data_IF_056199601326
#
_entry.id   IF_056199601326
#
_cell.length_a   1.000
_cell.length_b   1.000
_cell.length_c   1.000
_cell.angle_alpha   90.00
_cell.angle_beta   90.00
_cell.angle_gamma   90.00
#
_symmetry.space_group_name_H-M   'P 1'
#
loop_
_entity.id
_entity.type
_entity.pdbx_description
1 polymer ?
#
# COMPACT_ATOMS: atom_id res chain seq x y z
N UNK A 1 -11.40 -11.58 6.56
CA UNK A 1 -11.59 -10.33 7.18
C UNK A 1 -12.59 -10.39 7.12
N UNK A 2 -12.91 -10.93 6.73
CA UNK A 2 -13.49 -9.95 6.97
C UNK A 2 -13.73 -9.41 7.43
N UNK A 3 -13.53 -9.40 7.69
CA UNK A 3 -13.97 -8.36 7.46
C UNK A 3 -14.51 -7.86 8.23
N UNK A 4 -13.42 -6.83 9.00
CA UNK A 4 -13.43 -6.21 10.21
C UNK A 4 -14.17 -5.16 10.23
N UNK A 5 -14.40 -4.79 8.84
CA UNK A 5 -14.97 -3.78 8.88
C UNK A 5 -16.73 -4.28 8.60
N UNK A 6 -17.25 -5.31 7.82
CA UNK A 6 -18.37 -5.73 7.57
C UNK A 6 -19.11 -6.08 9.17
N UNK A 7 -18.05 -6.70 9.85
CA UNK A 7 -18.84 -6.73 11.26
C UNK A 7 -19.36 -5.10 11.92
N UNK A 8 -18.85 -3.96 11.61
CA UNK A 8 -19.81 -2.83 11.85
C UNK A 8 -20.38 -2.20 11.24
N UNK A 9 -21.38 -3.42 10.56
CA UNK A 9 -22.68 -2.83 9.59
C UNK A 9 -22.78 -1.65 8.54
N UNK A 10 -21.51 -1.14 8.35
CA UNK A 10 -21.31 -0.31 7.36
C UNK A 10 -20.33 -1.26 6.42
N UNK A 11 -21.10 -0.65 5.01
CA UNK A 11 -20.64 -0.98 3.52
C UNK A 11 -20.14 0.40 3.62
N UNK A 12 -18.37 0.01 2.97
CA UNK A 12 -18.05 1.36 2.43
C UNK A 12 -17.75 0.62 0.97
N UNK A 13 -18.19 1.95 0.06
CA UNK A 13 -18.23 1.70 -1.40
C UNK A 13 -16.65 1.36 -1.48
N UNK A 14 -16.67 0.96 -2.91
CA UNK A 14 -15.55 0.63 -3.75
C UNK A 14 -14.78 1.47 -3.78
N UNK A 15 -13.56 1.87 -4.19
CA UNK A 15 -12.60 3.27 -4.39
C UNK A 15 -12.94 3.62 -5.65
N UNK A 16 -13.06 4.68 -5.86
CA UNK A 16 -13.56 5.69 -7.33
C UNK A 16 -12.11 5.58 -8.41
N UNK A 17 -10.83 5.54 -7.30
CA UNK A 17 -9.77 5.79 -8.10
C UNK A 17 -9.05 3.92 -8.71
N UNK A 18 -9.27 3.26 -9.64
CA UNK A 18 -8.13 2.12 -9.98
C UNK A 18 -7.08 1.93 -9.43
N UNK A 19 -6.40 1.10 -8.74
CA UNK A 19 -4.86 0.96 -7.83
C UNK A 19 -4.18 0.51 -9.30
N UNK A 20 -3.14 1.63 -8.98
CA UNK A 20 -2.36 1.05 -9.98
C UNK A 20 -1.03 0.03 -9.84
N UNK A 21 -2.01 -0.63 -8.21
CA UNK A 21 -0.46 -1.46 -7.58
C UNK A 21 -0.48 -2.65 -8.68
N UNK A 22 0.69 -3.65 -8.19
CA UNK A 22 0.71 -4.99 -9.27
C UNK A 22 0.47 -5.56 -7.87
N UNK A 23 -0.41 -6.75 -8.07
CA UNK A 23 -0.63 -7.65 -7.32
C UNK A 23 0.30 -8.70 -7.88
N UNK A 24 0.45 -9.32 -9.04
CA UNK A 24 1.40 -10.17 -9.31
C UNK A 24 2.64 -9.88 -10.37
N UNK A 25 3.52 -9.68 -9.21
CA UNK A 25 4.99 -9.25 -9.26
C UNK A 25 5.90 -10.39 -9.61
N UNK A 26 6.76 -10.48 -10.58
CA UNK A 26 7.11 -11.54 -11.32
C UNK A 26 8.13 -12.17 -9.72
N UNK A 27 8.49 -13.67 -10.14
CA UNK A 27 9.37 -14.55 -9.56
C UNK A 27 10.41 -14.73 -10.49
N UNK A 28 12.09 -14.58 -10.24
CA UNK A 28 12.88 -14.15 -11.45
C UNK A 28 13.94 -14.98 -10.40
N UNK A 29 14.47 -16.23 -11.10
CA UNK A 29 15.56 -16.70 -11.12
C UNK A 29 16.76 -15.49 -10.90
N UNK A 30 17.44 -15.70 -9.40
CA UNK A 30 18.77 -14.78 -9.29
C UNK A 30 19.91 -15.45 -10.35
N UNK A 31 20.33 -14.60 -11.40
CA UNK A 31 21.13 -14.78 -12.17
C UNK A 31 22.94 -15.27 -10.83
N UNK A 32 23.14 -16.75 -11.15
CA UNK A 32 24.31 -17.19 -10.59
C UNK A 32 24.72 -17.61 -9.37
N UNK A 33 22.89 -18.51 -8.99
CA UNK A 33 22.57 -18.77 -7.98
C UNK A 33 21.39 -20.03 -8.33
N UNK A 34 22.34 -21.03 -8.11
CA UNK A 34 20.87 -22.03 -8.88
C UNK A 34 19.22 -22.25 -7.88
N UNK A 35 19.69 -21.86 -6.85
CA UNK A 35 18.13 -22.34 -5.80
C UNK A 35 17.99 -20.94 -5.73
N UNK A 36 17.93 -19.84 -5.71
CA UNK A 36 17.58 -18.76 -5.62
C UNK A 36 16.82 -17.70 -6.46
N UNK A 37 15.44 -17.81 -6.35
CA UNK A 37 14.11 -16.86 -6.37
C UNK A 37 14.14 -15.51 -6.00
N UNK A 38 13.84 -14.73 -6.41
CA UNK A 38 13.38 -13.60 -5.59
C UNK A 38 11.97 -13.26 -6.68
N UNK A 39 11.35 -12.78 -5.53
CA UNK A 39 9.86 -12.06 -6.30
C UNK A 39 9.79 -10.66 -5.87
N UNK A 40 10.06 -9.42 -7.29
CA UNK A 40 10.20 -8.54 -7.85
C UNK A 40 8.94 -7.75 -6.98
N UNK A 41 9.00 -7.60 -5.51
CA UNK A 41 8.03 -6.28 -4.77
C UNK A 41 8.59 -5.33 -5.17
N UNK A 42 10.11 -5.19 -5.35
CA UNK A 42 10.26 -3.49 -6.44
C UNK A 42 9.23 -3.13 -7.07
N UNK A 43 8.48 -3.98 -7.97
CA UNK A 43 8.12 -3.69 -8.97
C UNK A 43 5.80 -3.24 -8.82
N UNK A 44 6.00 -3.56 -7.09
CA UNK A 44 4.54 -2.97 -6.81
C UNK A 44 4.13 -2.09 -6.78
N UNK A 45 4.27 -1.23 -7.28
CA UNK A 45 4.25 0.05 -7.40
C UNK A 45 4.92 0.80 -8.08
N UNK A 46 3.92 1.76 -9.25
CA UNK A 46 4.99 2.88 -9.96
C UNK A 46 5.60 4.20 -9.63
N UNK A 47 6.14 4.39 -9.73
CA UNK A 47 6.56 6.06 -9.56
C UNK A 47 5.70 7.00 -9.49
N UNK A 48 5.37 7.89 -8.05
CA UNK A 48 6.29 8.13 -7.22
C UNK A 48 5.85 7.47 -6.07
N UNK A 49 5.32 5.70 -6.27
CA UNK A 49 5.15 5.42 -5.11
C UNK A 49 6.13 4.11 -4.67
N UNK A 50 6.26 4.16 -3.05
CA UNK A 50 7.30 2.84 -2.93
C UNK A 50 6.84 2.12 -3.31
N UNK A 51 8.14 1.10 -3.54
CA UNK A 51 7.67 -0.50 -4.56
C UNK A 51 8.40 -1.37 -3.24
N UNK A 52 7.02 -2.07 -2.44
CA UNK A 52 7.09 -2.68 -1.36
C UNK A 52 5.75 -3.36 -1.15
N UNK A 53 6.12 -4.75 -0.67
CA UNK A 53 4.77 -5.72 -0.52
C UNK A 53 3.76 -4.74 0.14
N UNK A 54 4.35 -4.06 1.25
CA UNK A 54 3.30 -3.86 2.51
C UNK A 54 2.43 -2.44 1.86
N UNK A 55 2.49 -2.08 0.68
CA UNK A 55 1.81 -0.69 0.37
C UNK A 55 0.28 -1.59 -0.43
N UNK A 56 0.55 -2.85 -0.70
CA UNK A 56 -0.92 -2.84 -1.33
C UNK A 56 -1.69 -3.36 0.11
N UNK A 57 -1.40 -3.43 1.08
CA UNK A 57 -2.55 -3.45 2.73
C UNK A 57 -2.96 -2.24 2.95
N UNK A 58 -2.12 -1.05 2.53
CA UNK A 58 -2.14 -0.02 2.51
C UNK A 58 -3.34 0.75 2.07
N UNK A 59 -3.34 0.21 0.70
CA UNK A 59 -4.28 0.66 -0.48
C UNK A 59 -5.26 -0.14 0.01
N UNK A 60 -5.59 -1.32 0.61
CA UNK A 60 -6.57 -1.88 0.89
C UNK A 60 -7.52 -1.32 2.29
N UNK A 61 -6.78 -0.97 3.09
CA UNK A 61 -7.07 -0.27 4.40
C UNK A 61 -7.82 0.84 3.85
N UNK A 62 -6.70 1.74 3.74
CA UNK A 62 -7.05 2.93 3.51
C UNK A 62 -8.69 3.49 2.43
N UNK A 63 -8.78 2.72 1.03
CA UNK A 63 -9.73 2.93 0.34
C UNK A 63 -11.09 2.27 0.90
N UNK A 64 -10.96 1.33 1.67
CA UNK A 64 -12.42 1.39 2.93
C UNK A 64 -12.28 2.29 3.67
N UNK A 65 -12.10 2.98 4.16
CA UNK A 65 -11.93 4.22 5.56
C UNK A 65 -12.70 5.25 4.85
N UNK A 66 -13.86 5.95 5.49
CA UNK A 66 -14.27 7.31 5.06
C UNK A 66 -13.35 8.39 5.57
N UNK A 67 -12.68 8.40 6.40
CA UNK A 67 -11.73 9.11 7.13
C UNK A 67 -11.49 9.90 5.89
N UNK A 68 -11.24 11.40 5.68
CA UNK A 68 -10.41 12.46 5.00
C UNK A 68 -9.23 12.48 5.58
N UNK A 69 -8.59 12.64 6.43
CA UNK A 69 -7.10 12.92 6.81
C UNK A 69 -7.00 12.15 8.01
N UNK A 70 -5.69 11.33 7.57
CA UNK A 70 -5.10 10.04 7.68
C UNK A 70 -4.48 10.45 8.15
N UNK A 71 -3.49 10.80 9.62
CA UNK A 71 -2.42 10.51 10.29
C UNK A 71 -1.20 9.13 10.62
N UNK A 72 0.19 9.46 10.00
CA UNK A 72 0.93 7.91 10.23
C UNK A 72 2.29 8.23 11.05
N UNK A 73 2.65 7.82 11.76
CA UNK A 73 3.73 7.91 13.16
C UNK A 73 4.86 6.56 11.84
N UNK A 74 5.99 7.39 11.56
CA UNK A 74 6.65 7.17 10.43
C UNK A 74 7.86 6.78 11.25
N UNK A 75 9.30 6.15 11.23
CA UNK A 75 10.31 5.78 11.83
C UNK A 75 11.22 6.22 10.65
N UNK A 76 12.73 5.93 10.97
CA UNK A 76 13.72 5.60 9.72
C UNK A 76 14.14 4.47 9.12
N UNK A 77 14.37 4.55 8.03
CA UNK A 77 14.19 3.87 6.64
C UNK A 77 12.83 2.98 6.77
N UNK A 78 11.87 4.00 7.23
CA UNK A 78 10.42 2.84 6.79
C UNK A 78 9.97 3.89 5.81
N UNK A 79 9.10 2.63 5.04
CA UNK A 79 8.69 2.87 3.79
C UNK A 79 7.01 3.53 3.88
N UNK A 80 7.11 3.38 5.54
CA UNK A 80 5.29 3.36 5.57
C UNK A 80 4.68 5.05 5.39
N UNK A 81 5.28 6.32 5.68
CA UNK A 81 4.61 7.16 5.54
C UNK A 81 5.00 7.83 4.27
N UNK A 82 5.70 7.17 3.45
CA UNK A 82 5.45 7.44 1.82
C UNK A 82 4.30 6.59 1.35
N UNK A 83 4.46 5.43 1.49
CA UNK A 83 2.84 4.62 1.12
C UNK A 83 1.89 5.00 1.52
N UNK A 84 1.74 5.45 3.10
CA UNK A 84 0.19 6.34 2.98
C UNK A 84 0.14 7.57 2.35
N UNK A 85 1.13 8.27 2.51
CA UNK A 85 1.18 9.54 1.41
C UNK A 85 0.49 9.09 0.20
N UNK A 86 1.46 8.71 -0.86
CA UNK A 86 1.48 7.87 -2.17
C UNK A 86 -0.44 7.63 -2.19
N UNK A 87 -0.50 6.81 -1.49
CA UNK A 87 -2.17 5.84 -1.27
C UNK A 87 -3.19 6.85 -0.88
N UNK A 88 -2.85 8.00 -0.40
CA UNK A 88 -4.05 8.97 0.09
C UNK A 88 -3.89 10.16 -0.82
N UNK A 89 -2.80 10.63 -1.35
CA UNK A 89 -3.27 11.13 -2.89
C UNK A 89 -3.69 10.62 -3.77
N UNK A 90 -3.51 8.87 -4.05
CA UNK A 90 -4.43 8.47 -5.04
C UNK A 90 -6.11 8.79 -4.37
N UNK A 91 -6.50 8.00 -3.76
CA UNK A 91 -7.66 8.36 -2.91
C UNK A 91 -8.45 9.78 -2.85
N UNK A 92 -7.58 10.82 -2.92
CA UNK A 92 -8.44 12.14 -2.62
C UNK A 92 -7.93 12.48 -0.91
N UNK A 93 -7.64 12.05 -0.31
CA UNK A 93 -7.18 11.82 1.54
C UNK A 93 -6.00 12.83 1.53
N UNK A 94 -6.04 13.88 2.66
CA UNK A 94 -5.09 14.39 3.33
C UNK A 94 -4.09 13.55 4.16
N UNK A 95 -2.84 13.77 4.11
CA UNK A 95 -1.66 12.73 4.95
C UNK A 95 -1.50 13.55 5.93
N UNK A 96 -0.78 13.17 7.15
CA UNK A 96 0.04 14.10 8.27
C UNK A 96 0.95 12.85 8.49
N UNK A 97 2.39 12.71 7.92
CA UNK A 97 3.20 11.98 8.68
C UNK A 97 3.94 12.40 9.68
N UNK A 98 4.01 11.94 11.57
CA UNK A 98 4.59 12.25 11.87
C UNK A 98 6.10 11.69 12.08
N UNK A 99 7.10 12.31 11.41
CA UNK A 99 8.43 12.05 11.64
C UNK A 99 8.97 12.35 12.73
N UNK A 100 9.78 11.63 13.42
CA UNK A 100 10.50 11.84 14.84
C UNK A 100 12.09 12.61 14.16
#
# INVERSE_FOLDING_TARGET
MNDVFGMFGAEVPAPKVKSPLVDGTPVEKVEGWERVWVKREDMSAPLPGPSFSKIRGVYAHLSTRPEKLIGVLDTYHSKAGWAVAYICDLLGKECVDFYP
#
